data_IF_468720621245
#
_entry.id   IF_468720621245
#
_cell.length_a   1.000
_cell.length_b   1.000
_cell.length_c   1.000
_cell.angle_alpha   90.00
_cell.angle_beta   90.00
_cell.angle_gamma   90.00
#
_symmetry.space_group_name_H-M   'P 1'
#
loop_
_entity.id
_entity.type
_entity.pdbx_description
1 polymer ?
#
# COMPACT_ATOMS: atom_id res chain seq x y z
N UNK A 1 -6.84 2.97 3.64
CA UNK A 1 -6.10 3.70 3.01
C UNK A 1 -5.08 4.24 3.98
N UNK A 2 -3.91 4.80 3.94
CA UNK A 2 -3.19 5.30 4.97
C UNK A 2 -2.10 4.30 5.44
N UNK A 3 -0.80 4.52 6.34
CA UNK A 3 -0.48 4.15 6.88
C UNK A 3 -0.58 3.69 8.56
N UNK A 4 -0.02 2.42 9.24
CA UNK A 4 -0.34 2.12 10.20
C UNK A 4 0.21 3.36 11.29
N UNK A 5 0.70 4.15 10.55
CA UNK A 5 1.15 5.28 11.61
C UNK A 5 -0.19 6.32 12.39
N UNK A 6 -1.18 6.29 10.91
CA UNK A 6 -2.48 7.16 11.02
C UNK A 6 -3.48 6.17 11.17
N UNK A 7 -3.57 5.24 10.69
CA UNK A 7 -4.75 4.21 10.35
C UNK A 7 -4.63 3.02 11.39
N UNK A 8 -5.38 3.08 12.34
CA UNK A 8 -5.52 1.69 13.74
C UNK A 8 -5.75 0.25 12.71
N UNK A 9 -6.76 0.45 11.45
CA UNK A 9 -6.91 -0.67 11.00
C UNK A 9 -5.52 -1.31 10.37
N UNK A 10 -5.35 -0.33 9.29
CA UNK A 10 -4.22 -0.44 8.64
C UNK A 10 -2.98 -1.30 10.09
N UNK A 11 -2.70 -0.63 10.95
CA UNK A 11 -2.06 -1.64 12.01
C UNK A 11 -2.32 -2.66 12.34
N UNK A 12 -3.71 -2.91 12.47
CA UNK A 12 -4.12 -4.41 12.92
C UNK A 12 -4.12 -4.90 11.48
N UNK A 13 -4.02 -5.06 10.25
CA UNK A 13 -4.14 -5.54 9.20
C UNK A 13 -3.45 -6.26 9.34
N UNK A 14 -1.98 -5.19 9.42
CA UNK A 14 -0.49 -5.42 9.23
C UNK A 14 -0.13 -6.43 10.46
N UNK A 15 -0.83 -6.41 11.44
CA UNK A 15 -0.19 -6.94 12.77
C UNK A 15 0.59 -6.44 13.63
N UNK A 16 1.05 -5.32 13.49
CA UNK A 16 1.44 -3.92 14.40
C UNK A 16 1.12 -3.49 15.06
N UNK A 17 1.50 -2.84 16.27
CA UNK A 17 1.10 -2.09 17.68
C UNK A 17 1.05 -0.59 16.55
N UNK A 18 0.17 -0.23 17.04
CA UNK A 18 -1.16 1.36 16.79
C UNK A 18 -0.07 2.43 17.84
N UNK A 19 0.56 3.14 17.19
CA UNK A 19 0.83 3.92 15.88
C UNK A 19 2.38 2.73 15.57
N UNK A 20 2.55 2.70 14.51
CA UNK A 20 3.63 2.37 14.57
C UNK A 20 4.79 3.20 12.97
N UNK A 21 5.60 3.79 13.23
CA UNK A 21 6.07 4.37 12.21
C UNK A 21 7.22 3.83 11.58
N UNK A 22 7.42 4.51 10.55
CA UNK A 22 8.50 3.98 9.68
C UNK A 22 9.95 3.60 9.91
N UNK A 23 10.77 4.94 11.21
CA UNK A 23 11.23 4.86 11.76
C UNK A 23 11.45 3.07 12.60
N UNK A 24 10.98 2.77 12.95
CA UNK A 24 10.57 1.24 13.80
C UNK A 24 11.05 0.12 12.99
N UNK A 25 11.70 0.80 11.36
CA UNK A 25 11.48 -1.29 10.55
C UNK A 25 10.87 -1.81 10.28
N UNK A 26 9.91 -1.91 10.85
CA UNK A 26 8.44 -3.01 10.88
C UNK A 26 8.10 -2.63 9.18
N UNK A 27 8.13 -1.92 8.63
CA UNK A 27 7.13 -1.78 7.74
C UNK A 27 8.32 -2.29 6.64
N UNK A 28 7.20 -2.66 5.49
CA UNK A 28 7.73 -3.16 3.91
C UNK A 28 8.21 -2.84 3.34
N UNK A 29 8.23 -1.23 3.87
CA UNK A 29 8.64 -0.33 2.66
C UNK A 29 9.05 1.02 3.85
N UNK A 30 9.64 1.60 3.14
CA UNK A 30 10.48 2.95 3.06
C UNK A 30 10.50 4.45 2.87
N UNK A 31 11.67 5.51 3.05
CA UNK A 31 11.31 7.03 2.44
C UNK A 31 10.61 6.37 1.05
N UNK A 32 9.79 7.38 0.45
CA UNK A 32 9.72 7.73 -1.42
C UNK A 32 8.80 6.66 -1.76
N UNK A 33 8.73 5.55 -0.73
CA UNK A 33 8.22 4.31 -1.37
C UNK A 33 6.67 4.35 -0.75
N UNK A 34 5.69 3.18 -1.57
CA UNK A 34 4.80 2.78 -0.92
C UNK A 34 4.06 1.14 -0.84
N UNK A 35 3.17 0.95 -0.18
CA UNK A 35 2.61 -0.22 -0.55
C UNK A 35 1.26 -0.57 -0.23
N UNK A 36 1.43 -1.31 -1.33
CA UNK A 36 -0.56 -2.13 -1.58
C UNK A 36 -0.56 -3.85 -1.13
N UNK A 37 -1.30 -4.08 -0.24
CA UNK A 37 -1.14 -5.54 0.15
C UNK A 37 -2.84 -5.82 0.17
N UNK A 38 -3.07 -7.20 -0.49
CA UNK A 38 -4.11 -7.71 0.28
C UNK A 38 -4.36 -8.90 1.23
N UNK A 39 -4.60 -8.44 2.41
CA UNK A 39 -4.62 -9.52 3.54
C UNK A 39 -6.24 -9.48 3.20
N UNK A 40 -6.19 -11.70 3.78
CA UNK A 40 -7.78 -12.36 3.80
C UNK A 40 -7.56 -12.53 5.42
N UNK A 41 -8.76 -12.46 6.24
CA UNK A 41 -9.48 -13.21 7.13
C UNK A 41 -8.53 -12.62 8.52
N UNK A 42 -7.74 -11.10 8.34
CA UNK A 42 -7.45 -10.27 9.08
C UNK A 42 -8.28 -10.07 10.00
N UNK A 43 -9.65 -9.61 9.76
CA UNK A 43 -10.61 -9.32 10.79
C UNK A 43 -11.50 -9.83 11.30
N UNK A 44 -12.01 -11.03 10.17
CA UNK A 44 -13.33 -12.16 10.16
C UNK A 44 -12.56 -13.18 8.99
N UNK A 45 -12.61 -14.45 8.98
CA UNK A 45 -12.75 -14.90 7.73
C UNK A 45 -13.75 -15.09 6.78
N UNK A 46 -12.96 -15.39 5.94
CA UNK A 46 -13.00 -14.56 4.53
C UNK A 46 -13.46 -13.04 4.15
N UNK A 47 -12.88 -12.10 5.47
CA UNK A 47 -13.12 -10.99 4.53
C UNK A 47 -11.72 -10.35 4.08
N UNK A 48 -11.74 -9.42 3.04
CA UNK A 48 -10.65 -9.04 2.19
C UNK A 48 -10.43 -7.64 2.34
N UNK A 49 -9.13 -7.23 2.83
CA UNK A 49 -8.69 -5.84 3.19
C UNK A 49 -7.37 -5.51 2.24
N UNK A 50 -7.96 -4.48 1.63
CA UNK A 50 -6.65 -4.04 1.02
C UNK A 50 -6.06 -3.05 1.83
N UNK A 51 -4.86 -2.87 2.17
CA UNK A 51 -3.98 -2.13 2.74
C UNK A 51 -3.52 -1.43 1.43
N UNK A 52 -3.58 0.04 1.23
CA UNK A 52 -2.92 1.23 0.60
C UNK A 52 -2.19 2.01 1.59
N UNK A 53 -0.91 2.24 1.45
CA UNK A 53 -0.19 2.96 2.35
C UNK A 53 1.02 3.68 1.74
N UNK A 54 1.00 5.13 1.68
CA UNK A 54 2.69 5.37 1.38
C UNK A 54 3.60 5.97 2.54
N UNK A 55 4.59 5.93 2.55
CA UNK A 55 5.83 6.92 3.25
C UNK A 55 5.42 8.27 3.51
N UNK A 56 4.57 8.80 2.99
CA UNK A 56 4.19 10.05 2.75
C UNK A 56 3.07 10.34 2.31
N UNK A 57 2.20 11.40 2.14
CA UNK A 57 0.76 11.65 1.36
C UNK A 57 0.79 11.11 0.09
N UNK A 58 1.77 11.62 -0.73
CA UNK A 58 2.18 11.88 -1.99
C UNK A 58 2.33 10.19 -2.15
N UNK A 59 2.92 9.36 -1.19
CA UNK A 59 3.11 7.92 -2.16
C UNK A 59 1.84 7.29 -1.34
N UNK A 60 1.10 7.48 -1.11
CA UNK A 60 -0.11 6.93 -0.34
C UNK A 60 -1.12 7.50 -1.59
N UNK A 61 -1.13 8.47 -2.62
CA UNK A 61 -1.58 8.98 -3.56
C UNK A 61 -1.11 8.05 -4.60
N UNK A 62 0.02 8.29 -4.84
CA UNK A 62 0.80 7.34 -5.82
C UNK A 62 0.28 5.55 -5.30
N UNK A 63 0.38 5.09 -4.96
CA UNK A 63 -0.38 3.49 -4.63
C UNK A 63 -1.91 3.56 -4.66
N UNK A 64 -2.76 4.32 -4.40
CA UNK A 64 -4.04 4.85 -5.04
C UNK A 64 -4.15 5.04 -6.57
N UNK A 65 -3.39 5.34 -6.82
CA UNK A 65 -3.38 5.62 -8.25
C UNK A 65 -2.88 4.05 -9.40
N UNK A 66 -2.29 3.73 -8.54
CA UNK A 66 -1.84 2.29 -9.00
C UNK A 66 -2.92 1.32 -9.23
N UNK A 67 -3.65 1.12 -7.90
CA UNK A 67 -5.12 1.04 -7.53
C UNK A 67 -6.10 0.99 -8.51
N UNK A 68 -6.10 2.07 -9.28
CA UNK A 68 -7.43 2.76 -9.98
C UNK A 68 -6.82 2.25 -10.87
N UNK A 69 -5.42 2.39 -11.43
CA UNK A 69 -5.01 1.63 -12.77
C UNK A 69 -4.58 0.40 -13.12
N UNK A 70 -5.37 -0.49 -11.82
CA UNK A 70 -5.12 -2.09 -11.91
C UNK A 70 -5.08 -2.52 -13.23
N UNK A 71 -6.00 -2.52 -14.42
CA UNK A 71 -6.20 -3.15 -15.80
C UNK A 71 -4.85 -2.54 -16.69
N UNK A 72 -4.12 -1.48 -16.13
CA UNK A 72 -3.21 -0.84 -16.85
C UNK A 72 -1.78 -1.63 -16.84
N UNK A 73 -1.91 -1.84 -15.36
CA UNK A 73 -0.93 -2.59 -14.54
C UNK A 73 -0.79 -4.23 -14.84
N UNK A 74 -1.84 -5.02 -15.13
CA UNK A 74 -1.85 -5.97 -14.81
C UNK A 74 -1.03 -6.83 -14.66
N UNK A 75 -0.30 -7.17 -15.93
CA UNK A 75 0.84 -7.63 -16.04
C UNK A 75 2.08 -7.53 -15.40
N UNK A 76 2.18 -6.28 -14.87
CA UNK A 76 3.18 -6.17 -13.87
C UNK A 76 3.02 -6.35 -12.47
N UNK A 77 1.70 -6.26 -11.81
CA UNK A 77 0.95 -6.44 -10.52
C UNK A 77 1.11 -8.22 -10.67
N UNK A 78 0.74 -8.80 -11.71
CA UNK A 78 0.65 -10.56 -11.82
C UNK A 78 0.06 -11.19 -10.72
N UNK A 79 0.28 -12.10 -10.48
CA UNK A 79 -0.51 -12.67 -9.18
C UNK A 79 0.18 -12.24 -7.95
N UNK A 80 0.46 -11.26 -8.09
CA UNK A 80 1.13 -10.52 -6.27
C UNK A 80 -0.01 -10.09 -5.67
N UNK A 81 0.09 -10.24 -4.24
CA UNK A 81 -0.50 -10.06 -3.26
C UNK A 81 -0.19 -8.46 -2.24
N UNK A 82 0.83 -8.83 -2.69
CA UNK A 82 1.99 -7.34 -2.10
C UNK A 82 2.63 -6.83 -2.82
N UNK A 83 2.74 -5.64 -2.87
CA UNK A 83 3.52 -4.87 -4.04
C UNK A 83 3.89 -3.47 -3.52
N UNK A 84 5.47 -3.31 -3.45
CA UNK A 84 6.11 -2.12 -3.50
C UNK A 84 6.04 -0.96 -4.69
N UNK A 85 5.82 0.07 -4.33
CA UNK A 85 5.56 1.19 -5.24
C UNK A 85 6.70 2.17 -5.31
N UNK A 86 7.71 2.13 -5.86
CA UNK A 86 8.75 3.03 -5.71
C UNK A 86 8.73 4.38 -7.01
N UNK A 87 7.82 4.07 -7.73
CA UNK A 87 7.52 4.89 -8.94
C UNK A 87 6.42 4.62 -9.57
N UNK A 88 5.63 5.69 -9.89
CA UNK A 88 4.63 5.85 -11.26
C UNK A 88 4.97 6.35 -12.43
N UNK A 89 5.74 6.11 -13.03
CA UNK A 89 5.54 6.99 -14.33
C UNK A 89 4.97 6.39 -15.51
N UNK A 90 4.52 7.21 -16.04
CA UNK A 90 3.60 7.09 -17.27
C UNK A 90 4.60 6.87 -19.16
N UNK A 91 4.21 5.33 -18.65
CA UNK A 91 3.73 4.52 -20.30
C UNK A 91 2.14 5.05 -19.92
N UNK A 92 1.37 5.63 -19.07
CA UNK A 92 0.53 6.64 -19.06
C UNK A 92 0.00 7.64 -18.30
N UNK A 93 0.55 9.00 -18.46
CA UNK A 93 0.09 9.95 -17.54
C UNK A 93 1.48 10.82 -17.56
N UNK A 94 2.29 11.76 -17.70
CA UNK A 94 2.91 12.68 -17.64
C UNK A 94 2.63 13.96 -18.34
N UNK A 95 3.27 15.17 -17.98
CA UNK A 95 3.40 16.21 -16.82
C UNK A 95 2.40 17.52 -16.85
N UNK A 96 2.29 18.52 -15.67
CA UNK A 96 3.48 19.08 -15.50
C UNK A 96 2.40 19.67 -14.04
#
# INVERSE_FOLDING_TARGET
>A
VGGPAVNRLTAQAMGLSYPTYGSSGLLPYGEGEAYVKVYDGVFKPGQVVVVVAGWEAENTRMATSLLQQFDTFAEQLGSNTAVKVTSLSASGVKPA
#
